data_IF_169472065617
#
_entry.id   IF_169472065617
#
_cell.length_a   1.000
_cell.length_b   1.000
_cell.length_c   1.000
_cell.angle_alpha   90.00
_cell.angle_beta   90.00
_cell.angle_gamma   90.00
#
_symmetry.space_group_name_H-M   'P 1'
#
loop_
_entity.id
_entity.type
_entity.pdbx_description
1 polymer ?
#
# COMPACT_ATOMS: atom_id res chain seq x y z
N UNK A 1 1.70 -5.71 5.44
CA UNK A 1 1.95 -6.57 6.29
C UNK A 1 3.12 -7.61 6.14
N UNK A 2 3.71 -7.80 6.94
CA UNK A 2 4.91 -8.36 7.19
C UNK A 2 5.19 -9.73 8.21
N UNK A 3 5.45 -10.76 8.36
CA UNK A 3 5.83 -12.29 9.27
C UNK A 3 6.90 -12.63 9.05
N UNK A 4 7.13 -12.79 10.45
CA UNK A 4 8.68 -13.56 10.80
C UNK A 4 8.64 -15.01 10.09
N UNK A 5 9.39 -16.04 10.31
CA UNK A 5 9.43 -17.26 9.71
C UNK A 5 8.55 -18.28 10.27
N UNK A 6 7.98 -18.02 11.93
CA UNK A 6 7.03 -18.50 12.83
C UNK A 6 5.85 -18.16 11.77
N UNK A 7 5.27 -17.16 11.32
CA UNK A 7 4.07 -16.62 10.78
C UNK A 7 3.77 -15.75 11.82
N UNK A 8 4.22 -15.10 13.03
CA UNK A 8 3.84 -13.92 13.67
C UNK A 8 4.17 -12.64 12.45
N UNK A 9 2.69 -12.08 12.94
CA UNK A 9 3.05 -10.25 12.37
C UNK A 9 4.27 -9.45 13.18
N UNK A 10 4.47 -9.34 12.16
CA UNK A 10 5.73 -8.06 12.37
C UNK A 10 5.66 -6.90 12.70
N UNK A 11 4.95 -6.81 11.27
CA UNK A 11 4.10 -5.39 11.33
C UNK A 11 2.25 -5.66 10.07
N UNK A 12 1.35 -4.86 10.34
CA UNK A 12 0.48 -4.96 9.21
C UNK A 12 0.14 -2.93 9.00
N UNK A 13 -0.16 -2.68 7.93
CA UNK A 13 -0.74 -1.83 7.52
C UNK A 13 -1.57 -2.20 6.37
N UNK A 14 -2.85 -1.39 6.46
CA UNK A 14 -3.91 -1.60 5.71
C UNK A 14 -4.24 -0.36 5.38
N UNK A 15 -3.92 0.02 4.15
CA UNK A 15 -4.13 1.56 3.16
C UNK A 15 -5.62 0.90 2.37
N UNK A 16 -6.36 2.20 2.71
CA UNK A 16 -7.52 2.00 2.18
C UNK A 16 -8.21 3.26 2.41
N UNK A 17 -9.77 3.48 2.27
CA UNK A 17 -10.79 4.25 2.76
C UNK A 17 -12.35 3.66 2.90
N UNK A 18 -13.03 4.28 3.45
CA UNK A 18 -14.34 3.91 3.70
C UNK A 18 -15.16 3.31 2.43
N UNK A 19 -14.59 3.49 1.48
CA UNK A 19 -15.01 2.94 0.06
C UNK A 19 -14.34 1.82 -0.37
N UNK A 20 -15.21 1.52 -1.76
CA UNK A 20 -14.19 0.42 -2.55
C UNK A 20 -12.84 0.91 -3.10
N UNK A 21 -11.68 -0.14 -2.74
CA UNK A 21 -10.43 -0.06 -2.44
C UNK A 21 -9.78 -1.51 -3.40
N UNK A 22 -9.61 -1.42 -4.69
CA UNK A 22 -8.62 -2.68 -5.11
C UNK A 22 -7.28 -2.14 -5.35
N UNK A 23 -6.24 -3.31 -4.55
CA UNK A 23 -4.85 -3.51 -4.79
C UNK A 23 -4.89 -4.36 -6.11
N UNK A 24 -4.34 -3.79 -7.56
CA UNK A 24 -3.93 -4.58 -8.73
C UNK A 24 -3.07 -5.10 -9.27
N UNK A 25 -1.91 -4.60 -8.18
CA UNK A 25 -0.45 -4.87 -8.34
C UNK A 25 0.36 -4.82 -7.40
N UNK A 26 1.49 -5.35 -7.34
CA UNK A 26 2.67 -5.50 -6.80
C UNK A 26 3.90 -5.51 -7.30
N UNK A 27 4.99 -4.97 -7.75
CA UNK A 27 5.89 -4.92 -7.60
C UNK A 27 7.13 -4.46 -6.59
N UNK A 28 8.56 -4.84 -6.97
CA UNK A 28 9.68 -4.49 -5.96
C UNK A 28 11.12 -3.89 -6.53
N UNK A 29 11.75 -2.90 -6.44
CA UNK A 29 12.95 -2.72 -6.45
C UNK A 29 14.12 -3.54 -5.68
N UNK A 30 15.39 -2.86 -6.63
CA UNK A 30 17.04 -3.39 -6.27
C UNK A 30 17.58 -3.19 -4.77
N UNK A 31 16.09 -1.46 -3.94
CA UNK A 31 16.39 -1.58 -2.92
C UNK A 31 15.44 -1.88 -2.09
N UNK A 32 14.59 -3.32 -2.14
CA UNK A 32 14.04 -3.68 -1.21
C UNK A 32 12.37 -2.92 -1.08
N UNK A 33 12.44 -1.63 -1.78
CA UNK A 33 11.12 -1.26 -2.03
C UNK A 33 9.94 -1.76 -2.45
N UNK A 34 8.88 -1.63 -1.58
CA UNK A 34 7.46 -2.86 -2.25
C UNK A 34 6.65 -1.02 -2.58
N UNK A 35 6.51 -1.35 -3.94
CA UNK A 35 5.10 -0.67 -4.59
C UNK A 35 3.87 -1.22 -4.72
N UNK A 36 2.64 -0.75 -4.79
CA UNK A 36 1.32 -1.07 -4.65
C UNK A 36 0.50 -0.14 -5.45
N UNK A 37 0.10 -0.89 -6.28
CA UNK A 37 -1.03 -0.23 -7.26
C UNK A 37 -2.04 -0.60 -7.45
N UNK A 38 -3.57 0.35 -7.83
CA UNK A 38 -4.53 -0.09 -7.51
C UNK A 38 -5.35 1.12 -7.52
N UNK A 39 -6.67 0.73 -7.41
CA UNK A 39 -8.08 1.64 -7.58
C UNK A 39 -8.16 2.32 -6.54
N UNK A 40 -9.25 3.50 -6.63
CA UNK A 40 -9.95 3.47 -5.37
C UNK A 40 -11.30 4.94 -5.54
N UNK A 41 -11.93 4.57 -4.76
CA UNK A 41 -13.61 5.23 -5.20
C UNK A 41 -13.60 6.48 -4.33
N UNK A 42 -12.62 6.51 -2.89
CA UNK A 42 -12.33 7.82 -1.79
C UNK A 42 -11.31 7.98 -2.13
N UNK A 43 -11.05 9.09 -1.33
CA UNK A 43 -9.79 9.90 -0.82
C UNK A 43 -8.72 9.24 0.09
N UNK A 44 -7.72 8.64 -0.55
CA UNK A 44 -6.63 7.69 -0.15
C UNK A 44 -5.90 9.08 0.50
N UNK A 45 -5.34 8.05 2.09
CA UNK A 45 -4.49 9.58 2.84
C UNK A 45 -3.64 10.15 2.17
N UNK A 46 -3.40 11.27 2.53
CA UNK A 46 -2.82 12.57 1.48
C UNK A 46 -3.01 13.21 0.31
N UNK A 47 -4.38 11.53 -0.51
CA UNK A 47 -4.79 11.88 -1.66
C UNK A 47 -6.20 12.97 -1.71
N UNK A 48 -6.67 13.55 -2.75
CA UNK A 48 -7.97 14.25 -2.78
C UNK A 48 -8.58 13.36 -3.76
N UNK A 49 -9.25 12.47 -3.62
CA UNK A 49 -10.24 11.89 -4.82
C UNK A 49 -10.71 13.44 -5.58
N UNK A 50 -10.35 13.06 -7.13
CA UNK A 50 -10.81 13.63 -8.44
C UNK A 50 -12.01 13.73 -8.77
N UNK A 51 -12.58 12.59 -8.71
CA UNK A 51 -14.04 12.01 -9.38
C UNK A 51 -14.17 10.60 -8.89
N UNK A 52 -14.98 9.96 -9.84
CA UNK A 52 -15.00 8.51 -9.60
C UNK A 52 -14.40 7.52 -8.97
N UNK A 53 -13.58 6.96 -10.00
CA UNK A 53 -12.59 5.75 -9.45
C UNK A 53 -11.43 6.44 -10.17
N UNK A 54 -10.39 6.61 -8.77
CA UNK A 54 -8.78 6.99 -9.01
C UNK A 54 -8.02 5.90 -9.01
N UNK A 55 -6.83 5.97 -9.58
CA UNK A 55 -5.57 5.05 -9.29
C UNK A 55 -4.79 5.89 -7.94
N UNK A 56 -4.57 4.42 -7.36
CA UNK A 56 -3.47 5.21 -6.51
C UNK A 56 -2.28 4.21 -6.36
N UNK A 57 -0.92 4.59 -5.48
CA UNK A 57 0.30 4.39 -5.66
C UNK A 57 0.83 4.65 -4.41
N UNK A 58 1.21 3.24 -3.27
CA UNK A 58 1.63 3.56 -2.43
C UNK A 58 3.12 2.61 -2.34
N UNK A 59 3.99 3.60 -1.93
CA UNK A 59 5.19 2.74 -1.44
C UNK A 59 5.80 2.36 0.09
N UNK A 60 5.98 1.26 0.15
CA UNK A 60 6.72 0.80 1.64
C UNK A 60 7.79 0.90 1.28
N UNK A 61 8.87 1.99 1.78
CA UNK A 61 10.14 1.99 1.70
C UNK A 61 10.86 1.12 2.54
N UNK A 62 11.65 0.19 2.45
CA UNK A 62 12.65 -0.06 3.42
C UNK A 62 13.34 0.67 4.16
N UNK A 63 13.27 1.17 5.46
CA UNK A 63 13.29 1.89 6.46
C UNK A 63 14.56 1.38 6.65
N UNK A 64 15.77 1.50 6.84
CA UNK A 64 16.70 0.90 7.17
C UNK A 64 16.81 0.99 8.88
N UNK A 65 16.80 0.09 9.28
CA UNK A 65 16.44 0.01 10.79
C UNK A 65 18.04 -0.10 11.33
N UNK A 66 18.11 1.59 11.87
CA UNK A 66 19.78 1.43 12.37
C UNK A 66 19.32 1.11 13.50
#
# INVERSE_FOLDING_TARGET
MSYDRNGHILWSDQPGTSTYDSAVGVATDTSGNVYVLGNTWGSMPHTARQGGQDAFLIKYATVNVQ
#
